data_IF_467425965055
#
_entry.id   IF_467425965055
#
_cell.length_a   1.000
_cell.length_b   1.000
_cell.length_c   1.000
_cell.angle_alpha   90.00
_cell.angle_beta   90.00
_cell.angle_gamma   90.00
#
_symmetry.space_group_name_H-M   'P 1'
#
loop_
_entity.id
_entity.type
_entity.pdbx_description
1 polymer ?
#
# COMPACT_ATOMS: atom_id res chain seq x y z
N UNK A 1 -7.25 -7.28 -19.20
CA UNK A 1 -6.68 -6.75 -18.29
C UNK A 1 -6.11 -7.66 -17.42
N UNK A 2 -4.91 -7.32 -16.82
CA UNK A 2 -4.61 -7.77 -15.31
C UNK A 2 -4.15 -6.98 -14.36
N UNK A 3 -4.71 -7.04 -13.15
CA UNK A 3 -4.75 -6.13 -11.92
C UNK A 3 -4.17 -6.91 -11.05
N UNK A 4 -3.06 -6.84 -10.42
CA UNK A 4 -2.49 -7.50 -9.29
C UNK A 4 -1.93 -6.57 -8.26
N UNK A 5 -2.87 -6.87 -6.80
CA UNK A 5 -2.40 -5.90 -5.61
C UNK A 5 -1.23 -6.55 -5.17
N UNK A 6 -0.53 -5.62 -4.37
CA UNK A 6 0.61 -5.62 -3.21
C UNK A 6 0.18 -4.91 -1.99
N UNK A 7 0.15 -5.72 -0.97
CA UNK A 7 -0.18 -5.65 0.47
C UNK A 7 1.06 -5.44 0.81
N UNK A 8 1.50 -3.68 1.64
CA UNK A 8 2.62 -3.88 2.62
C UNK A 8 2.51 -4.75 3.68
N UNK A 9 1.70 -5.31 4.00
CA UNK A 9 1.45 -6.04 5.72
C UNK A 9 1.55 -7.44 5.26
N UNK A 10 2.33 -8.31 6.46
CA UNK A 10 1.93 -9.24 6.31
C UNK A 10 0.69 -10.24 6.46
N UNK A 11 -0.24 -9.65 5.47
CA UNK A 11 -1.24 -10.61 5.15
C UNK A 11 -1.40 -12.29 4.79
N UNK A 12 -1.54 -13.23 5.54
CA UNK A 12 -1.63 -14.41 5.70
C UNK A 12 -2.41 -15.19 4.01
N UNK A 13 -3.33 -14.42 3.55
CA UNK A 13 -4.02 -15.25 2.55
C UNK A 13 -3.84 -13.67 1.44
N UNK A 14 -4.91 -14.39 0.31
CA UNK A 14 -5.29 -13.27 -0.87
C UNK A 14 -6.57 -12.74 -0.77
N UNK A 15 -7.68 -13.16 0.12
CA UNK A 15 -8.98 -13.10 0.56
C UNK A 15 -9.28 -11.05 0.99
N UNK A 16 -8.10 -10.61 1.70
CA UNK A 16 -7.63 -9.24 2.08
C UNK A 16 -8.27 -8.29 1.37
N UNK A 17 -7.98 -8.37 -0.42
CA UNK A 17 -8.58 -7.42 -1.26
C UNK A 17 -10.13 -7.90 -1.71
N UNK A 18 -10.77 -9.05 -1.38
CA UNK A 18 -12.20 -9.36 -2.19
C UNK A 18 -13.54 -8.07 -1.76
N UNK A 19 -13.35 -7.58 -0.57
CA UNK A 19 -14.39 -6.79 -1.04
C UNK A 19 -14.01 -5.35 -1.94
N UNK A 20 -12.61 -5.20 -2.15
CA UNK A 20 -12.32 -3.77 -2.90
C UNK A 20 -12.77 -4.44 -4.25
N UNK A 21 -12.05 -5.31 -4.38
CA UNK A 21 -12.10 -6.12 -6.09
C UNK A 21 -13.95 -6.57 -6.36
N UNK A 22 -14.28 -6.95 -5.55
CA UNK A 22 -16.19 -6.72 -5.99
C UNK A 22 -16.64 -5.59 -5.80
N UNK A 23 -16.13 -4.59 -5.38
CA UNK A 23 -16.53 -3.32 -5.67
C UNK A 23 -16.00 -2.79 -6.81
N UNK A 24 -14.88 -3.08 -7.68
CA UNK A 24 -14.23 -2.36 -8.65
C UNK A 24 -14.62 -3.26 -9.55
N UNK A 25 -15.13 -4.34 -9.91
CA UNK A 25 -16.09 -5.04 -11.03
C UNK A 25 -17.52 -4.53 -10.76
N UNK A 26 -18.12 -3.62 -10.03
CA UNK A 26 -18.82 -3.11 -10.29
C UNK A 26 -18.68 -1.92 -11.07
N UNK A 27 -17.70 -1.35 -10.84
CA UNK A 27 -17.33 0.19 -12.42
C UNK A 27 -16.60 -0.44 -13.19
N UNK A 28 -15.90 -1.75 -13.21
CA UNK A 28 -15.36 -2.06 -14.38
C UNK A 28 -16.23 -3.40 -15.21
N UNK A 29 -17.05 -2.22 -16.43
CA UNK A 29 -17.03 -3.43 -17.29
C UNK A 29 -16.56 -4.09 -18.49
N UNK A 30 -15.32 -3.91 -18.42
CA UNK A 30 -13.94 -4.85 -19.03
C UNK A 30 -13.48 -6.26 -18.14
N UNK A 31 -13.42 -7.28 -19.22
CA UNK A 31 -12.86 -8.45 -18.29
C UNK A 31 -11.91 -8.21 -17.29
N UNK A 32 -11.48 -8.20 -16.27
CA UNK A 32 -10.04 -7.97 -15.58
C UNK A 32 -9.78 -9.04 -14.69
N UNK A 33 -8.91 -9.95 -14.79
CA UNK A 33 -8.04 -10.74 -13.87
C UNK A 33 -7.69 -10.36 -12.61
N UNK A 34 -7.88 -10.39 -11.58
CA UNK A 34 -7.45 -9.96 -10.17
C UNK A 34 -6.61 -10.85 -9.68
N UNK A 35 -5.58 -10.92 -8.75
CA UNK A 35 -4.64 -11.71 -7.96
C UNK A 35 -3.94 -10.45 -6.84
N UNK A 36 -4.44 -11.40 -5.87
CA UNK A 36 -3.72 -10.57 -4.25
C UNK A 36 -2.91 -11.20 -3.82
N UNK A 37 -1.38 -10.22 -3.79
CA UNK A 37 -0.07 -11.01 -3.49
C UNK A 37 0.01 -10.88 -2.05
N UNK A 38 0.27 -11.86 -1.32
CA UNK A 38 0.84 -11.53 -0.44
C UNK A 38 2.10 -12.70 0.52
N UNK A 39 2.09 -12.25 1.42
CA UNK A 39 4.03 -12.49 1.78
C UNK A 39 3.72 -13.11 3.57
N UNK A 40 2.54 -13.14 3.72
CA UNK A 40 2.43 -13.03 5.67
C UNK A 40 2.68 -14.48 6.64
N UNK A 41 3.12 -15.11 5.34
CA UNK A 41 3.62 -16.55 5.62
C UNK A 41 5.14 -16.27 6.08
N UNK A 42 6.06 -15.73 5.50
CA UNK A 42 7.23 -15.37 5.83
C UNK A 42 7.38 -14.11 7.19
N UNK A 43 8.53 -15.01 8.20
CA UNK A 43 9.03 -14.00 8.97
C UNK A 43 7.85 -13.49 10.33
N UNK A 44 6.87 -14.41 10.22
CA UNK A 44 5.60 -13.93 11.31
C UNK A 44 6.17 -14.71 12.74
N UNK A 45 7.23 -15.49 12.77
CA UNK A 45 8.49 -15.85 13.80
C UNK A 45 8.72 -14.70 14.36
N UNK A 46 9.51 -13.59 13.59
CA UNK A 46 10.15 -12.45 14.21
C UNK A 46 9.45 -11.67 15.02
N UNK A 47 7.70 -11.59 14.44
CA UNK A 47 6.97 -10.36 14.94
C UNK A 47 6.70 -11.22 16.44
N UNK A 48 6.45 -12.50 16.29
CA UNK A 48 5.56 -12.96 17.35
C UNK A 48 7.45 -13.34 18.85
N UNK A 49 8.35 -13.10 18.11
CA UNK A 49 9.76 -13.14 18.98
C UNK A 49 9.88 -11.41 19.90
N UNK A 50 9.59 -10.58 19.15
CA UNK A 50 9.73 -9.31 19.18
C UNK A 50 8.57 -8.77 20.34
N UNK A 51 7.24 -9.32 20.31
CA UNK A 51 6.40 -9.40 20.89
C UNK A 51 6.61 -10.07 22.56
N UNK A 52 6.93 -11.94 22.59
CA UNK A 52 7.13 -12.41 23.31
C UNK A 52 8.34 -12.15 23.98
N UNK A 53 9.56 -11.22 23.51
CA UNK A 53 10.44 -10.43 24.16
C UNK A 53 9.65 -9.42 25.44
N UNK A 54 9.11 -8.34 24.53
CA UNK A 54 7.87 -7.51 25.34
C UNK A 54 7.30 -7.86 26.25
N UNK A 55 6.66 -9.07 26.20
CA UNK A 55 5.80 -9.45 27.70
C UNK A 55 6.59 -9.85 28.49
N UNK A 56 7.40 -11.14 28.10
CA UNK A 56 8.61 -11.91 28.98
C UNK A 56 9.35 -10.64 30.26
N UNK A 57 9.50 -9.74 29.88
CA UNK A 57 10.00 -8.30 30.36
C UNK A 57 9.26 -7.74 31.36
N UNK A 58 7.81 -7.23 30.28
CA UNK A 58 6.66 -6.81 31.33
C UNK A 58 6.19 -7.80 32.38
N UNK A 59 6.58 -8.83 32.18
CA UNK A 59 5.75 -10.21 33.44
C UNK A 59 7.13 -10.19 34.55
N UNK A 60 8.28 -10.04 34.18
CA UNK A 60 9.41 -9.69 34.79
C UNK A 60 9.46 -8.60 36.21
N UNK A 61 9.10 -7.22 35.07
CA UNK A 61 8.71 -6.36 36.00
C UNK A 61 7.81 -6.33 36.74
N UNK A 62 6.70 -6.98 36.70
CA UNK A 62 5.58 -6.93 37.62
C UNK A 62 5.68 -7.88 39.04
N UNK A 63 6.14 -9.17 38.64
CA UNK A 63 6.79 -9.63 39.48
C UNK A 63 7.65 -9.03 40.28
N UNK A 64 8.20 -8.40 40.08
CA UNK A 64 9.65 -7.62 40.99
C UNK A 64 9.01 -6.68 42.28
N UNK A 65 8.22 -5.45 40.81
CA UNK A 65 7.37 -4.30 42.03
C UNK A 65 6.13 -4.29 41.73
N UNK A 66 5.36 -4.73 42.96
CA UNK A 66 4.25 -4.64 42.87
C UNK A 66 3.26 -3.30 42.87
N UNK A 67 3.84 -2.52 42.72
CA UNK A 67 3.08 -0.81 42.34
C UNK A 67 3.10 -1.00 40.86
N UNK A 68 3.93 -1.72 40.06
CA UNK A 68 3.73 -1.90 39.10
C UNK A 68 2.67 -3.21 38.10
N UNK A 69 2.47 -4.38 39.50
CA UNK A 69 1.06 -4.96 39.38
C UNK A 69 0.10 -4.52 39.62
N UNK A 70 -0.34 -3.20 40.37
CA UNK A 70 -1.46 -2.61 40.30
C UNK A 70 -1.54 -1.66 39.91
N UNK A 71 -0.56 -0.87 39.12
CA UNK A 71 -0.82 0.17 38.04
C UNK A 71 -0.26 -0.66 36.83
N UNK A 72 -0.96 -1.22 36.63
CA UNK A 72 -0.12 -2.14 35.11
C UNK A 72 -0.77 -1.03 33.70
N UNK A 73 -2.20 -0.92 33.67
CA UNK A 73 -2.50 -0.58 32.92
C UNK A 73 -2.07 1.20 32.54
N UNK A 74 -1.20 2.01 33.62
CA UNK A 74 -0.55 3.52 33.55
C UNK A 74 0.65 3.22 33.63
N UNK A 75 1.58 1.76 33.46
CA UNK A 75 3.18 1.91 33.43
C UNK A 75 3.12 1.61 32.06
N UNK A 76 2.28 0.97 31.41
CA UNK A 76 2.41 0.54 30.28
C UNK A 76 1.24 1.22 29.42
N UNK A 77 0.67 2.91 29.74
CA UNK A 77 -0.31 3.06 28.61
C UNK A 77 0.00 2.73 27.13
N UNK A 78 -1.00 2.85 26.79
CA UNK A 78 -1.39 2.61 25.12
C UNK A 78 -0.85 0.93 24.74
N UNK A 79 -0.78 0.14 25.64
CA UNK A 79 -0.10 -1.04 25.42
C UNK A 79 -0.81 -1.70 24.00
N UNK A 80 -1.92 -1.81 24.08
CA UNK A 80 -2.31 -2.36 22.76
C UNK A 80 -2.72 -1.81 21.52
N UNK A 81 -2.48 -0.54 21.47
CA UNK A 81 -2.07 -0.09 20.30
C UNK A 81 -0.55 -0.11 20.07
N UNK A 82 0.31 0.01 21.19
CA UNK A 82 1.70 0.19 20.95
C UNK A 82 1.73 -1.51 20.09
N UNK A 83 1.36 -2.30 20.48
CA UNK A 83 1.41 -3.89 19.82
C UNK A 83 0.61 -3.64 18.40
N UNK A 84 -0.18 -3.19 18.46
CA UNK A 84 -0.92 -3.11 16.91
C UNK A 84 -0.19 -2.55 15.91
N UNK A 85 0.41 -1.10 16.28
CA UNK A 85 1.43 -0.41 15.52
C UNK A 85 2.52 -1.15 14.81
N UNK A 86 3.11 -1.70 16.07
CA UNK A 86 4.24 -2.59 15.62
C UNK A 86 3.67 -3.80 15.04
N UNK A 87 3.07 -4.27 15.29
CA UNK A 87 2.80 -5.55 14.65
C UNK A 87 2.15 -5.59 12.88
N UNK A 88 1.35 -3.87 12.90
CA UNK A 88 0.58 -4.09 12.13
C UNK A 88 1.35 -2.98 10.70
N UNK A 89 2.45 -2.82 11.11
CA UNK A 89 3.20 -1.55 10.10
C UNK A 89 4.78 -1.50 10.67
N UNK A 90 5.17 -1.47 11.92
CA UNK A 90 6.62 -0.86 11.80
C UNK A 90 7.53 -2.47 11.96
N UNK A 91 6.78 -3.36 12.44
CA UNK A 91 7.55 -4.89 11.93
C UNK A 91 7.95 -5.14 10.67
N UNK A 92 6.76 -4.97 10.30
CA UNK A 92 6.85 -5.41 8.19
C UNK A 92 7.82 -4.24 8.30
N UNK A 93 7.55 -2.82 8.17
CA UNK A 93 8.81 -1.76 7.73
C UNK A 93 10.30 -3.03 8.33
N UNK A 94 10.31 -2.89 9.27
CA UNK A 94 11.96 -3.17 9.81
C UNK A 94 12.24 -4.78 9.34
N UNK A 95 11.11 -5.71 9.16
CA UNK A 95 11.45 -6.76 8.83
C UNK A 95 11.70 -6.95 6.62
N UNK A 96 11.33 -5.80 6.36
CA UNK A 96 11.32 -5.12 4.86
C UNK A 96 12.87 -4.47 4.74
N UNK A 97 12.82 -3.76 5.36
CA UNK A 97 14.40 -2.85 5.19
C UNK A 97 15.63 -3.68 5.61
N UNK A 98 15.22 -5.54 6.30
CA UNK A 98 16.68 -5.87 6.18
C UNK A 98 17.20 -6.21 4.63
N UNK A 99 17.91 -6.11 4.14
CA UNK A 99 18.19 -6.59 3.12
C UNK A 99 18.09 -8.04 2.72
N UNK A 100 18.40 -9.29 3.27
CA UNK A 100 17.94 -10.46 2.61
C UNK A 100 16.57 -10.56 3.02
N UNK A 101 15.73 -9.91 4.04
CA UNK A 101 14.42 -10.58 4.37
C UNK A 101 13.78 -9.81 3.35
N UNK A 102 13.70 -8.33 2.95
CA UNK A 102 13.40 -7.64 1.79
C UNK A 102 13.55 -8.34 0.46
N UNK A 103 14.73 -8.33 0.02
CA UNK A 103 15.04 -9.81 -1.00
C UNK A 103 13.93 -11.01 -0.88
N UNK A 104 13.68 -11.55 0.08
CA UNK A 104 12.86 -13.32 -0.05
C UNK A 104 11.78 -12.39 0.20
N UNK A 105 10.98 -11.63 0.39
CA UNK A 105 9.49 -10.83 0.32
C UNK A 105 9.28 -10.64 -0.92
N UNK A 106 10.48 -9.99 -2.08
CA UNK A 106 10.19 -10.03 -3.81
C UNK A 106 10.44 -11.01 -3.85
N UNK A 107 11.16 -12.06 -3.79
CA UNK A 107 10.96 -13.11 -4.29
C UNK A 107 9.84 -13.66 -4.59
N UNK A 108 9.02 -13.80 -3.34
CA UNK A 108 7.89 -14.89 -3.65
C UNK A 108 6.90 -13.63 -3.79
N UNK A 109 6.80 -12.40 -3.40
CA UNK A 109 5.99 -11.39 -4.76
C UNK A 109 6.13 -11.71 -6.07
N UNK A 110 7.60 -11.67 -6.58
CA UNK A 110 8.10 -11.97 -7.95
C UNK A 110 7.27 -13.41 -8.57
N UNK A 111 7.68 -14.49 -7.77
CA UNK A 111 7.14 -15.40 -7.93
C UNK A 111 5.78 -15.67 -8.13
N UNK A 112 4.80 -15.44 -7.56
CA UNK A 112 3.12 -15.14 -7.32
C UNK A 112 2.77 -14.06 -9.01
N UNK A 113 3.71 -13.21 -9.01
CA UNK A 113 3.13 -12.53 -9.89
C UNK A 113 3.96 -13.04 -11.81
N UNK A 114 4.68 -13.77 -11.72
CA UNK A 114 5.00 -14.67 -12.65
C UNK A 114 4.26 -15.83 -13.07
N UNK A 115 3.47 -16.54 -11.83
CA UNK A 115 2.64 -17.68 -12.22
C UNK A 115 1.16 -16.96 -12.86
N UNK A 116 1.04 -15.75 -12.20
CA UNK A 116 -0.23 -14.94 -12.49
C UNK A 116 -0.55 -14.51 -14.04
N UNK A 117 0.77 -14.05 -14.86
CA UNK A 117 1.22 -13.77 -15.82
C UNK A 117 1.54 -14.86 -17.27
N UNK A 118 1.73 -16.08 -16.09
CA UNK A 118 2.26 -17.42 -17.38
C UNK A 118 0.52 -18.00 -17.14
N UNK A 119 -0.35 -18.30 -16.26
CA UNK A 119 -2.18 -18.54 -16.44
C UNK A 119 -2.69 -17.76 -17.13
N UNK A 120 -2.09 -16.32 -17.67
CA UNK A 120 -3.05 -15.17 -18.05
C UNK A 120 -2.18 -15.01 -19.96
N UNK A 121 -1.57 -15.82 -20.10
CA UNK A 121 -0.50 -15.19 -21.67
C UNK A 121 -1.32 -14.76 -22.53
N UNK A 122 -2.54 -14.57 -23.32
CA UNK A 122 -3.42 -14.21 -23.81
C UNK A 122 -3.70 -12.43 -23.59
N UNK A 123 -2.96 -11.96 -22.06
CA UNK A 123 -3.21 -10.37 -21.63
C UNK A 123 -2.01 -9.81 -22.22
N UNK A 124 -2.18 -8.34 -22.44
CA UNK A 124 -1.03 -7.85 -22.32
C UNK A 124 -1.04 -6.63 -21.80
N UNK A 125 -1.55 -6.63 -20.97
CA UNK A 125 -1.68 -5.16 -20.15
C UNK A 125 -2.17 -5.34 -18.69
N UNK A 126 -0.69 -4.91 -17.86
CA UNK A 126 -1.37 -5.00 -16.15
C UNK A 126 -1.14 -3.70 -15.54
N UNK A 127 -2.18 -4.19 -14.58
CA UNK A 127 -1.86 -2.48 -13.70
C UNK A 127 -1.83 -3.29 -12.18
N UNK A 128 -0.94 -2.46 -11.47
CA UNK A 128 -0.94 -2.28 -10.06
C UNK A 128 -1.60 -2.01 -8.91
N UNK A 129 -2.15 -2.30 -8.29
CA UNK A 129 -2.66 -1.65 -7.33
C UNK A 129 -1.47 -2.13 -5.71
N UNK A 130 -1.37 -1.10 -4.66
CA UNK A 130 -0.11 -1.16 -3.95
C UNK A 130 -0.59 -0.63 -2.74
N UNK A 131 -1.19 -0.91 -1.53
CA UNK A 131 -1.38 -0.50 -0.38
C UNK A 131 0.01 -0.25 0.54
N UNK A 132 0.29 1.06 1.30
CA UNK A 132 1.05 1.09 2.38
C UNK A 132 2.53 0.42 1.99
N UNK A 133 3.12 -0.04 2.68
CA UNK A 133 4.25 -0.54 2.62
C UNK A 133 4.30 -1.51 1.35
N UNK A 134 3.62 -1.73 0.73
CA UNK A 134 3.23 -2.37 -0.59
C UNK A 134 3.76 -1.38 -1.56
N UNK A 135 3.59 -0.14 -1.05
CA UNK A 135 3.85 0.89 -2.43
C UNK A 135 5.69 1.01 -2.36
N UNK A 136 6.54 0.74 -1.67
CA UNK A 136 7.46 0.74 -1.17
C UNK A 136 8.03 -0.50 -2.23
N UNK A 137 7.26 -1.71 -1.70
CA UNK A 137 7.77 -2.98 -2.19
C UNK A 137 7.60 -2.83 -3.70
N UNK A 138 6.16 -2.11 -4.38
CA UNK A 138 6.25 -2.01 -5.66
C UNK A 138 7.62 -1.17 -6.39
N UNK A 139 7.64 -0.12 -5.76
CA UNK A 139 8.99 0.68 -6.14
C UNK A 139 10.16 -0.20 -6.02
N UNK A 140 10.61 -0.81 -5.31
CA UNK A 140 11.53 -1.39 -5.36
C UNK A 140 11.75 -2.37 -6.77
N UNK A 141 10.35 -3.02 -6.97
CA UNK A 141 10.32 -4.28 -7.68
C UNK A 141 10.62 -3.72 -9.14
N UNK A 142 9.80 -2.32 -9.70
CA UNK A 142 9.42 -1.58 -10.53
C UNK A 142 10.76 -0.54 -11.01
N UNK A 143 11.06 0.14 -9.93
CA UNK A 143 11.91 0.93 -10.30
C UNK A 143 13.77 1.40 -9.57
N UNK A 144 13.41 1.11 -8.23
CA UNK A 144 14.39 1.15 -7.71
C UNK A 144 16.42 0.28 -8.54
N UNK A 145 16.77 1.58 -8.13
CA UNK A 145 18.57 1.28 -9.18
C UNK A 145 19.13 1.10 -7.74
N UNK A 146 19.31 0.81 -6.70
CA UNK A 146 19.96 0.09 -5.84
C UNK A 146 19.60 -1.43 -5.13
N UNK A 147 19.01 -1.82 -5.81
CA UNK A 147 19.20 -3.42 -5.43
C UNK A 147 20.21 -3.84 -6.02
N UNK A 148 20.75 -5.30 -5.43
CA UNK A 148 21.74 -5.75 -5.94
C UNK A 148 21.33 -6.69 -7.33
N UNK A 149 22.36 -6.87 -8.32
CA UNK A 149 22.37 -7.66 -9.61
C UNK A 149 21.19 -8.56 -8.97
N UNK A 150 21.58 -9.47 -8.56
CA UNK A 150 20.81 -10.82 -8.23
C UNK A 150 19.44 -11.00 -7.10
N UNK A 151 19.02 -9.18 -8.01
CA UNK A 151 18.20 -9.52 -6.82
C UNK A 151 16.81 -10.15 -7.87
N UNK A 152 15.62 -10.55 -7.11
CA UNK A 152 14.39 -10.95 -8.19
C UNK A 152 13.52 -10.04 -8.90
N UNK A 153 13.73 -8.83 -8.60
CA UNK A 153 13.33 -7.70 -9.08
C UNK A 153 13.61 -7.18 -10.55
N UNK A 154 14.85 -7.71 -10.66
CA UNK A 154 15.56 -7.24 -12.21
C UNK A 154 15.20 -7.88 -12.78
N UNK A 155 14.59 -9.92 -12.85
CA UNK A 155 14.52 -10.55 -13.36
C UNK A 155 13.12 -9.98 -13.93
N UNK A 156 12.41 -9.41 -12.53
CA UNK A 156 10.53 -9.16 -12.93
C UNK A 156 10.76 -7.96 -13.90
N UNK A 157 11.15 -7.08 -13.96
CA UNK A 157 11.42 -6.15 -15.01
C UNK A 157 12.11 -6.18 -16.42
N UNK A 158 12.41 -7.53 -16.61
CA UNK A 158 12.95 -7.99 -17.94
C UNK A 158 11.84 -8.26 -18.34
N UNK A 159 10.92 -9.62 -17.37
CA UNK A 159 9.54 -10.25 -18.02
C UNK A 159 8.67 -9.01 -18.13
N UNK A 160 8.84 -7.81 -17.33
CA UNK A 160 7.61 -6.75 -17.61
C UNK A 160 7.52 -5.74 -19.02
N UNK A 161 8.50 -6.15 -19.57
CA UNK A 161 9.07 -5.48 -20.96
C UNK A 161 8.25 -6.34 -22.07
N UNK A 162 7.39 -7.85 -21.90
CA UNK A 162 6.94 -7.97 -22.51
C UNK A 162 5.22 -8.17 -22.47
N UNK A 163 4.76 -7.07 -21.20
CA UNK A 163 3.32 -6.92 -20.77
C UNK A 163 3.54 -5.02 -20.62
N UNK A 164 2.56 -4.40 -21.19
CA UNK A 164 2.23 -3.09 -20.93
C UNK A 164 1.48 -2.91 -19.66
N UNK A 165 2.69 -2.49 -19.06
CA UNK A 165 2.41 -1.57 -17.47
C UNK A 165 1.27 -0.46 -18.06
N UNK A 166 -0.04 -0.60 -18.18
CA UNK A 166 -0.60 0.62 -18.14
C UNK A 166 -1.04 1.62 -16.90
N UNK A 167 -1.15 1.10 -15.82
CA UNK A 167 -1.34 1.86 -14.65
C UNK A 167 -0.85 1.21 -13.41
N UNK A 168 -0.57 2.42 -12.18
CA UNK A 168 -0.27 1.85 -10.90
C UNK A 168 -1.43 2.85 -10.32
N UNK A 169 -1.80 2.15 -8.80
CA UNK A 169 -2.67 2.92 -8.15
C UNK A 169 -2.36 2.32 -6.55
N UNK A 170 -1.82 3.72 -6.21
CA UNK A 170 -0.86 3.43 -4.53
C UNK A 170 -2.44 3.81 -3.24
N UNK A 171 -2.58 3.52 -2.64
CA UNK A 171 -3.60 3.53 -1.57
C UNK A 171 -2.42 3.42 -0.07
N UNK A 172 -2.68 4.81 1.14
CA UNK A 172 -2.13 4.68 1.73
C UNK A 172 -0.91 5.02 1.84
N UNK A 173 0.18 6.14 1.06
CA UNK A 173 1.43 5.36 0.24
C UNK A 173 1.98 6.37 1.78
N UNK A 174 3.56 5.46 2.36
CA UNK A 174 4.00 6.39 2.87
C UNK A 174 5.57 6.45 1.98
N UNK A 175 5.50 6.68 0.92
CA UNK A 175 6.37 7.13 -0.13
C UNK A 175 7.31 8.34 -0.27
N UNK A 176 6.56 9.18 0.32
CA UNK A 176 6.54 11.01 0.36
C UNK A 176 7.98 10.68 2.16
N UNK A 177 7.37 10.12 2.68
CA UNK A 177 8.34 10.07 4.26
C UNK A 177 9.62 9.28 3.71
N UNK A 178 9.41 8.42 2.90
CA UNK A 178 10.44 6.97 2.75
C UNK A 178 11.58 7.97 1.48
N UNK A 179 10.81 8.44 0.52
CA UNK A 179 11.72 9.71 -0.52
C UNK A 179 12.62 10.33 0.87
N UNK A 180 12.19 11.04 1.60
CA UNK A 180 12.83 11.45 2.84
C UNK A 180 14.03 10.56 3.45
N UNK A 181 13.83 9.23 3.55
CA UNK A 181 14.05 7.97 4.50
C UNK A 181 15.56 7.34 3.45
N UNK A 182 14.97 7.34 2.48
CA UNK A 182 15.96 6.85 1.86
C UNK A 182 16.49 7.24 0.33
N UNK A 183 16.20 8.18 0.26
CA UNK A 183 17.01 9.46 -0.75
C UNK A 183 15.83 9.03 -2.30
N UNK A 184 14.69 8.97 -2.00
CA UNK A 184 13.83 8.53 -3.38
C UNK A 184 14.20 9.39 -4.46
N UNK A 185 14.58 8.89 -5.63
CA UNK A 185 14.49 9.61 -6.69
C UNK A 185 13.54 9.48 -7.60
N UNK A 186 12.48 10.05 -7.54
CA UNK A 186 11.52 9.37 -8.99
C UNK A 186 11.72 10.10 -10.64
N UNK A 187 12.65 10.36 -10.21
CA UNK A 187 13.23 10.51 -11.59
C UNK A 187 13.81 9.51 -12.73
N UNK A 188 14.20 8.52 -11.91
CA UNK A 188 14.42 6.99 -12.24
C UNK A 188 13.01 6.44 -13.02
N UNK A 189 11.74 6.67 -12.63
CA UNK A 189 10.65 6.14 -13.19
C UNK A 189 10.66 6.61 -15.12
N UNK A 190 11.04 7.68 -15.50
CA UNK A 190 11.26 8.27 -16.69
C UNK A 190 12.13 7.34 -17.40
N UNK A 191 13.70 6.78 -16.66
CA UNK A 191 14.60 5.85 -17.57
C UNK A 191 13.65 4.45 -17.63
N UNK A 192 12.91 3.71 -16.94
CA UNK A 192 12.36 2.69 -16.83
C UNK A 192 10.99 2.85 -18.24
N UNK A 193 10.36 4.32 -18.14
CA UNK A 193 9.29 3.91 -19.30
C UNK A 193 9.99 4.77 -20.90
N UNK A 194 11.43 4.84 -20.86
CA UNK A 194 11.97 5.52 -21.83
C UNK A 194 12.53 4.49 -23.41
N UNK A 195 12.79 3.57 -22.92
CA UNK A 195 13.35 2.45 -23.67
C UNK A 195 12.01 0.90 -23.66
N UNK A 196 11.18 1.18 -22.71
CA UNK A 196 10.21 -0.23 -22.99
C UNK A 196 8.60 -0.49 -23.23
N UNK A 197 8.19 0.81 -23.13
CA UNK A 197 6.58 1.13 -22.94
C UNK A 197 6.28 1.94 -23.98
N UNK A 198 5.31 1.34 -25.00
CA UNK A 198 4.25 1.92 -26.11
C UNK A 198 3.48 3.32 -24.82
N UNK A 199 3.08 3.75 -25.60
CA UNK A 199 1.99 4.69 -25.43
C UNK A 199 0.44 4.34 -25.61
N UNK A 200 -0.43 4.18 -24.28
CA UNK A 200 -1.74 3.52 -24.25
C UNK A 200 -2.20 4.33 -25.07
N UNK A 201 -2.99 3.55 -26.01
CA UNK A 201 -3.53 3.14 -27.21
C UNK A 201 -4.70 4.58 -26.94
N UNK A 202 -5.55 4.18 -25.86
CA UNK A 202 -6.58 5.10 -25.44
C UNK A 202 -6.31 6.83 -24.71
N UNK A 203 -5.49 6.64 -24.11
CA UNK A 203 -4.90 7.68 -23.27
C UNK A 203 -3.48 8.74 -23.70
N UNK A 204 -2.90 8.11 -24.62
CA UNK A 204 -1.49 8.69 -25.19
C UNK A 204 -0.66 8.92 -24.01
N UNK A 205 -0.27 8.59 -22.52
CA UNK A 205 0.46 8.36 -21.47
C UNK A 205 0.99 6.73 -21.87
N UNK A 206 2.31 6.95 -21.32
CA UNK A 206 3.26 5.78 -21.11
C UNK A 206 2.44 5.13 -20.01
N UNK A 207 2.04 5.77 -19.05
CA UNK A 207 1.84 5.48 -17.80
C UNK A 207 0.82 6.21 -16.87
N UNK A 208 -0.18 5.82 -16.25
CA UNK A 208 -1.17 6.23 -15.13
C UNK A 208 -0.72 6.06 -13.74
N UNK A 209 -0.38 7.07 -13.11
CA UNK A 209 -0.39 6.67 -11.41
C UNK A 209 -0.85 7.53 -10.62
N UNK A 210 -1.65 7.05 -9.90
CA UNK A 210 -2.89 7.57 -9.12
C UNK A 210 -2.40 7.30 -7.30
N UNK A 211 -2.48 7.90 -6.63
CA UNK A 211 -2.35 8.16 -5.50
C UNK A 211 -3.18 8.17 -4.72
N UNK A 212 -4.22 7.55 -4.10
CA UNK A 212 -5.04 7.63 -2.81
C UNK A 212 -5.05 8.00 -1.31
N UNK A 213 -5.81 8.75 -1.02
CA UNK A 213 -5.09 9.41 0.50
C UNK A 213 -6.51 9.60 0.58
N UNK A 214 -6.63 8.63 2.32
CA UNK A 214 -7.43 8.56 3.06
C UNK A 214 -7.68 9.68 3.80
N UNK A 215 -8.24 10.81 3.53
CA UNK A 215 -7.50 12.69 5.09
C UNK A 215 -6.99 12.08 6.20
N UNK A 216 -7.78 10.93 7.25
CA UNK A 216 -7.32 10.57 8.39
C UNK A 216 -6.32 9.84 8.21
N UNK A 217 -5.71 9.34 7.00
CA UNK A 217 -4.42 8.19 6.91
C UNK A 217 -3.14 8.77 7.33
N UNK A 218 -2.77 8.80 8.89
CA UNK A 218 -0.98 9.22 9.21
C UNK A 218 0.02 9.15 8.45
N UNK A 219 -0.23 8.65 7.35
CA UNK A 219 1.17 7.60 6.67
C UNK A 219 0.91 8.17 5.42
N UNK A 220 -0.33 8.24 4.50
CA UNK A 220 -1.10 8.71 3.52
C UNK A 220 -0.72 10.27 3.20
N UNK A 221 0.13 10.56 2.41
CA UNK A 221 0.14 12.06 2.01
C UNK A 221 0.32 12.54 0.41
N UNK A 222 0.10 13.50 -0.08
CA UNK A 222 0.06 13.91 -1.31
C UNK A 222 1.70 13.59 -1.43
N UNK A 223 1.58 13.01 -3.64
CA UNK A 223 2.91 12.93 -3.72
C UNK A 223 3.12 14.28 -4.68
N UNK A 224 2.19 14.67 -5.13
CA UNK A 224 2.44 15.26 -6.44
C UNK A 224 3.80 16.37 -6.59
N UNK A 225 3.71 17.17 -5.93
CA UNK A 225 4.94 18.53 -5.66
C UNK A 225 6.34 17.76 -5.84
N UNK A 226 6.47 16.81 -5.34
CA UNK A 226 7.61 15.65 -5.09
C UNK A 226 7.85 14.81 -6.50
N UNK A 227 7.28 14.68 -7.14
CA UNK A 227 6.74 14.09 -8.39
C UNK A 227 6.76 14.93 -9.55
N UNK A 228 6.04 16.05 -9.54
CA UNK A 228 6.21 16.90 -10.90
C UNK A 228 7.30 17.22 -11.55
N UNK A 229 8.34 17.76 -11.06
CA UNK A 229 9.35 18.26 -11.59
C UNK A 229 10.21 16.88 -12.16
N UNK A 230 10.29 15.66 -11.60
CA UNK A 230 10.85 14.57 -11.36
C UNK A 230 10.87 13.65 -12.72
N UNK A 231 9.32 13.40 -13.34
CA UNK A 231 9.25 12.92 -14.08
C UNK A 231 8.63 13.60 -15.25
N UNK A 232 8.29 12.36 -16.41
CA UNK A 232 8.23 12.96 -17.51
C UNK A 232 6.63 13.09 -17.90
N UNK A 233 6.45 14.59 -18.94
CA UNK A 233 4.70 14.82 -19.01
C UNK A 233 4.63 13.35 -19.81
N UNK A 234 4.78 12.58 -20.17
CA UNK A 234 4.35 11.20 -20.69
C UNK A 234 3.67 10.29 -19.66
N UNK A 235 3.75 10.90 -18.57
CA UNK A 235 3.49 10.13 -17.59
C UNK A 235 2.75 10.79 -16.81
N UNK A 236 0.94 10.51 -16.71
CA UNK A 236 0.29 11.06 -15.77
C UNK A 236 0.33 10.82 -14.12
N UNK A 237 -0.18 11.75 -13.64
CA UNK A 237 0.11 11.56 -12.08
C UNK A 237 -0.96 12.02 -11.49
N UNK A 238 -1.82 11.46 -10.31
CA UNK A 238 -3.32 12.43 -9.89
C UNK A 238 -2.85 11.82 -7.86
N UNK A 239 -2.42 12.71 -7.13
CA UNK A 239 -3.54 12.56 -5.91
C UNK A 239 -5.09 12.84 -5.97
N UNK A 240 -5.55 11.82 -4.96
CA UNK A 240 -7.17 11.62 -5.01
C UNK A 240 -7.19 11.35 -3.69
N UNK A 241 -8.48 11.93 -3.07
CA UNK A 241 -8.75 12.24 -1.84
C UNK A 241 -9.98 11.13 -1.38
N UNK A 242 -10.17 10.31 -0.74
CA UNK A 242 -11.30 9.42 0.02
C UNK A 242 -11.46 10.59 1.46
N UNK A 243 -12.15 10.79 1.70
CA UNK A 243 -13.27 11.81 2.17
C UNK A 243 -13.94 11.99 3.17
N UNK A 244 -14.49 11.14 4.45
CA UNK A 244 -15.62 10.96 4.87
C UNK A 244 -15.39 11.76 5.92
N UNK A 245 -17.15 12.21 6.89
CA UNK A 245 -16.91 13.02 8.27
C UNK A 245 -16.69 11.82 8.85
N UNK A 246 -15.59 12.13 10.09
CA UNK A 246 -14.90 11.26 11.09
C UNK A 246 -16.25 10.19 11.33
N UNK A 247 -15.49 9.14 11.68
CA UNK A 247 -16.41 8.17 11.78
C UNK A 247 -17.06 8.35 13.39
N UNK A 248 -18.11 8.04 14.37
CA UNK A 248 -18.63 8.07 15.26
C UNK A 248 -18.21 8.22 16.68
N UNK A 249 -17.27 6.81 16.66
CA UNK A 249 -15.73 7.27 17.28
C UNK A 249 -15.28 8.11 17.48
N UNK A 250 -14.79 8.50 16.17
CA UNK A 250 -14.03 9.71 16.22
C UNK A 250 -14.23 11.28 17.12
N UNK A 251 -15.58 11.33 15.84
CA UNK A 251 -16.32 13.14 16.74
C UNK A 251 -16.48 12.25 18.22
N UNK A 252 -17.02 11.08 18.57
CA UNK A 252 -17.33 10.93 20.19
C UNK A 252 -15.99 11.46 20.78
N UNK A 253 -14.75 11.01 20.14
CA UNK A 253 -13.59 10.97 21.22
C UNK A 253 -12.89 12.54 21.12
N UNK A 254 -13.29 13.10 20.20
CA UNK A 254 -12.67 14.67 20.08
C UNK A 254 -13.86 15.53 20.41
N UNK A 255 -15.22 15.19 20.79
CA UNK A 255 -16.24 15.68 22.22
C UNK A 255 -15.98 16.04 23.52
N UNK A 256 -14.99 14.51 23.34
CA UNK A 256 -14.58 14.27 24.98
C UNK A 256 -13.08 14.79 25.51
N UNK A 257 -12.65 15.23 24.77
CA UNK A 257 -11.50 16.05 24.45
C UNK A 257 -10.16 15.01 24.69
N UNK A 258 -10.48 14.10 23.92
CA UNK A 258 -9.23 12.75 23.70
C UNK A 258 -8.94 13.28 22.25
N UNK A 259 -8.37 13.64 22.01
CA UNK A 259 -8.12 14.15 20.83
C UNK A 259 -6.66 13.57 19.57
N UNK A 260 -5.81 13.23 20.96
CA UNK A 260 -4.46 12.41 20.66
C UNK A 260 -5.29 10.67 20.79
N UNK A 261 -6.27 10.39 21.01
CA UNK A 261 -6.78 9.17 21.47
C UNK A 261 -7.77 8.54 20.27
N UNK A 262 -8.26 9.77 19.90
CA UNK A 262 -9.05 10.10 18.56
C UNK A 262 -8.49 10.17 17.30
N UNK A 263 -6.98 10.27 17.32
CA UNK A 263 -6.46 10.79 16.00
C UNK A 263 -5.72 9.23 15.74
N UNK A 264 -4.82 8.67 17.03
CA UNK A 264 -4.97 7.21 16.38
C UNK A 264 -5.48 6.24 15.80
N UNK A 265 -7.04 6.26 16.82
CA UNK A 265 -8.10 5.22 16.40
C UNK A 265 -8.20 5.29 15.02
N UNK A 266 -8.64 6.89 14.23
CA UNK A 266 -8.88 7.30 13.26
C UNK A 266 -8.13 6.85 12.38
N UNK A 267 -6.70 7.09 12.58
CA UNK A 267 -5.47 7.10 11.79
C UNK A 267 -5.56 5.34 11.29
N UNK A 268 -5.73 4.46 12.38
CA UNK A 268 -5.66 2.40 11.79
C UNK A 268 -7.17 2.52 11.28
N UNK A 269 -8.34 3.08 11.49
CA UNK A 269 -9.84 2.60 10.64
C UNK A 269 -9.50 3.18 9.70
N UNK A 270 -8.64 4.42 9.35
CA UNK A 270 -8.91 5.18 7.70
C UNK A 270 -7.59 4.34 6.94
N UNK A 271 -6.48 3.77 7.58
CA UNK A 271 -5.59 3.23 6.55
C UNK A 271 -6.07 1.48 6.17
N UNK A 272 -6.82 0.97 6.69
CA UNK A 272 -7.52 -0.26 6.21
C UNK A 272 -8.72 0.49 5.76
N UNK A 273 -9.50 1.62 5.56
CA UNK A 273 -10.76 1.45 4.70
C UNK A 273 -10.97 1.50 3.61
N UNK A 274 -10.18 1.57 3.11
CA UNK A 274 -9.70 1.33 1.49
C UNK A 274 -10.86 0.12 1.13
N UNK A 275 -10.14 -1.04 1.92
CA UNK A 275 -10.31 -2.67 1.67
C UNK A 275 -12.00 -2.76 1.51
N UNK A 276 -12.48 -2.42 2.88
CA UNK A 276 -13.51 -2.46 3.02
C UNK A 276 -14.61 -2.18 2.09
N UNK A 277 -15.86 -3.26 2.99
CA UNK A 277 -17.51 -2.86 1.79
C UNK A 277 -18.42 -1.65 2.45
N UNK A 278 -17.31 -0.49 2.63
CA UNK A 278 -17.85 0.78 3.22
C UNK A 278 -18.08 1.98 2.08
N UNK A 279 -17.99 3.19 2.80
CA UNK A 279 -18.45 4.47 1.63
C UNK A 279 -16.49 4.39 0.72
N UNK A 280 -15.57 4.52 2.21
CA UNK A 280 -14.24 4.72 1.36
C UNK A 280 -13.62 3.90 0.22
N UNK A 281 -13.82 2.76 1.03
CA UNK A 281 -14.07 1.43 0.11
C UNK A 281 -14.54 1.82 -1.46
N UNK A 282 -15.93 2.20 -1.43
CA UNK A 282 -16.37 2.11 -2.83
C UNK A 282 -16.11 3.45 -3.67
N UNK A 283 -15.93 4.56 -3.25
CA UNK A 283 -15.06 5.74 -3.41
C UNK A 283 -13.49 5.37 -4.03
N UNK A 284 -12.90 4.93 -3.60
CA UNK A 284 -11.64 3.65 -3.52
C UNK A 284 -11.74 3.22 -4.65
N UNK A 285 -12.74 2.25 -5.14
CA UNK A 285 -12.95 0.91 -5.75
C UNK A 285 -13.01 1.97 -7.61
N UNK A 286 -14.03 2.90 -6.82
CA UNK A 286 -14.27 3.82 -8.57
C UNK A 286 -12.80 4.51 -9.11
N UNK A 287 -12.44 4.91 -8.18
CA UNK A 287 -11.03 5.71 -8.55
C UNK A 287 -10.39 4.31 -9.22
N UNK A 288 -9.96 3.70 -8.79
CA UNK A 288 -9.44 2.32 -9.16
C UNK A 288 -9.75 1.95 -10.57
N UNK A 289 -10.97 2.16 -10.88
CA UNK A 289 -12.05 1.50 -11.97
C UNK A 289 -11.57 3.26 -12.59
N UNK A 290 -11.83 4.10 -12.48
CA UNK A 290 -11.25 4.89 -13.21
C UNK A 290 -9.93 4.87 -14.60
N UNK A 291 -9.19 4.80 -12.93
CA UNK A 291 -7.77 4.46 -13.89
C UNK A 291 -7.32 3.49 -14.74
N UNK A 292 -8.21 2.13 -14.18
CA UNK A 292 -7.95 1.39 -14.91
C UNK A 292 -8.23 1.07 -16.25
N UNK A 293 -9.19 1.74 -16.42
CA UNK A 293 -10.39 2.20 -17.92
C UNK A 293 -9.58 3.01 -18.39
N UNK A 294 -8.80 4.19 -18.04
CA UNK A 294 -8.11 5.45 -18.66
C UNK A 294 -9.20 6.20 -18.54
N UNK A 295 -10.37 6.77 -17.67
CA UNK A 295 -11.36 7.89 -17.43
C UNK A 295 -10.45 8.94 -17.12
N UNK A 296 -9.10 9.49 -17.39
CA UNK A 296 -8.51 10.64 -17.53
C UNK A 296 -9.68 11.44 -16.61
N UNK A 297 -10.55 12.33 -17.45
CA UNK A 297 -11.46 13.13 -17.18
C UNK A 297 -12.16 13.02 -15.95
N UNK A 298 -12.90 11.73 -15.32
CA UNK A 298 -13.29 11.88 -14.07
C UNK A 298 -12.19 11.22 -13.14
N UNK A 299 -11.09 10.84 -13.81
CA UNK A 299 -10.12 11.41 -12.27
C UNK A 299 -9.34 12.38 -12.49
N UNK A 300 -9.09 13.11 -13.05
CA UNK A 300 -9.26 15.28 -13.01
C UNK A 300 -10.39 15.32 -11.71
N UNK A 301 -11.84 14.86 -12.03
CA UNK A 301 -12.58 15.52 -11.22
C UNK A 301 -12.55 14.78 -9.65
N UNK A 302 -13.43 15.12 -8.91
CA UNK A 302 -13.38 15.12 -7.47
C UNK A 302 -14.42 13.91 -7.25
N UNK A 303 -13.86 12.62 -7.02
CA UNK A 303 -14.43 11.17 -6.92
C UNK A 303 -15.43 11.63 -5.78
N UNK A 304 -16.73 11.60 -5.89
CA UNK A 304 -17.97 11.77 -4.60
C UNK A 304 -18.83 10.62 -4.42
N UNK A 305 -19.75 10.45 -3.57
CA UNK A 305 -20.82 9.30 -3.91
C UNK A 305 -21.68 10.38 -3.91
N UNK A 306 -22.50 10.24 -4.85
CA UNK A 306 -23.77 10.62 -5.17
C UNK A 306 -24.83 9.88 -3.98
N UNK A 307 -25.34 10.59 -3.04
CA UNK A 307 -26.26 10.40 -1.50
C UNK A 307 -27.59 9.91 -2.62
#
# INVERSE_FOLDING_TARGET
>A
MLVFFIHGVNTQNYSYAHALIRNIKKNVRTPAEFYSSFWGNLFNDKKHQVIGYIEKDFSRACGRHKEYKESHYDIYRYKKRRNELINNFLGDFLIYQNPERGKAIRKVICEQLNQFLENHPAQTQIHFIAHSLGSLILWDLLFSNILPNNDPALILRERLNHINLESITTLGSPLLFLKQMLDIDFSVVNHTFEKNYRKDSVTSYKLRWVNVIHSSDLIAYPLKSAIEDEISPELLFFDQYVWQYANGTEKTLRNFGQSDLAMVVAAEDAHSSYFYDNLDGAITARIIGYNLLGEIKKLSERCVSRT
#
